data_IF_408351836220
#
_entry.id   IF_408351836220
#
_cell.length_a   1.000
_cell.length_b   1.000
_cell.length_c   1.000
_cell.angle_alpha   90.00
_cell.angle_beta   90.00
_cell.angle_gamma   90.00
#
_symmetry.space_group_name_H-M   'P 1'
#
loop_
_entity.id
_entity.type
_entity.pdbx_description
1 polymer ?
#
# COMPACT_ATOMS: atom_id res chain seq x y z
N UNK A 1 11.38 4.56 21.90
CA UNK A 1 11.23 3.03 22.11
C UNK A 1 12.23 2.16 21.63
N UNK A 2 13.11 1.87 21.59
CA UNK A 2 13.72 0.71 21.00
C UNK A 2 13.21 0.05 20.37
N UNK A 3 12.80 -0.36 19.02
CA UNK A 3 12.43 -1.04 18.01
C UNK A 3 13.16 -2.07 17.52
N UNK A 4 12.83 -2.79 17.23
CA UNK A 4 13.77 -4.23 16.00
C UNK A 4 12.92 -4.67 14.90
N UNK A 5 13.15 -3.67 13.47
CA UNK A 5 12.46 -4.13 12.37
C UNK A 5 13.40 -5.05 11.42
N UNK A 6 12.54 -6.54 11.71
CA UNK A 6 13.05 -7.76 10.97
C UNK A 6 12.29 -7.60 9.18
N UNK A 7 12.86 -6.90 8.50
CA UNK A 7 12.72 -6.74 7.13
C UNK A 7 12.70 -7.55 5.97
N UNK A 8 12.73 -7.18 4.43
CA UNK A 8 13.21 -8.23 3.58
C UNK A 8 14.43 -7.81 3.06
N UNK A 9 15.06 -8.69 2.43
CA UNK A 9 15.98 -7.90 1.55
C UNK A 9 15.72 -6.90 0.48
N UNK A 10 14.36 -7.16 0.20
CA UNK A 10 13.82 -6.56 -1.65
C UNK A 10 12.50 -5.54 -0.91
N UNK A 11 12.70 -4.81 -1.57
CA UNK A 11 11.39 -4.07 -1.12
C UNK A 11 9.92 -4.72 -1.37
N UNK A 12 9.23 -4.02 0.02
CA UNK A 12 7.79 -4.99 0.23
C UNK A 12 6.82 -3.84 0.52
N UNK A 13 5.95 -3.65 -0.34
CA UNK A 13 4.96 -2.30 0.04
C UNK A 13 4.67 -2.24 1.60
N UNK A 14 4.23 -3.51 1.75
CA UNK A 14 3.54 -3.43 3.18
C UNK A 14 4.30 -3.06 4.49
N UNK A 15 5.70 -4.06 4.46
CA UNK A 15 7.02 -3.49 5.05
C UNK A 15 7.69 -2.03 5.19
N UNK A 16 7.45 -1.26 3.74
CA UNK A 16 8.18 -0.34 3.41
C UNK A 16 7.06 0.76 4.03
N UNK A 17 5.83 0.82 3.71
CA UNK A 17 4.53 1.50 3.90
C UNK A 17 4.72 1.53 5.56
N UNK A 18 4.57 0.63 6.49
CA UNK A 18 4.73 0.63 8.14
C UNK A 18 5.91 0.94 8.22
N UNK A 19 7.45 1.24 7.53
CA UNK A 19 8.56 1.29 8.63
C UNK A 19 8.44 2.83 8.08
N UNK A 20 8.00 3.25 6.83
CA UNK A 20 7.93 5.22 6.66
C UNK A 20 7.15 5.54 8.02
N UNK A 21 6.05 5.24 8.01
CA UNK A 21 5.48 5.31 8.82
C UNK A 21 5.94 5.43 10.92
N UNK A 22 6.75 4.29 11.00
CA UNK A 22 7.46 4.01 12.05
C UNK A 22 8.19 5.12 12.34
N UNK A 23 8.93 5.29 11.26
CA UNK A 23 10.25 6.30 11.15
C UNK A 23 10.39 8.02 11.03
N UNK A 24 8.68 8.06 10.68
CA UNK A 24 8.12 9.57 10.86
C UNK A 24 8.02 9.60 12.64
N UNK A 25 7.75 8.56 13.22
CA UNK A 25 7.55 8.62 14.53
C UNK A 25 8.81 9.33 15.52
N UNK A 26 9.48 10.31 15.43
CA UNK A 26 10.81 10.41 15.93
C UNK A 26 11.07 10.29 17.12
N UNK A 27 9.66 9.97 17.71
CA UNK A 27 10.41 9.14 19.56
C UNK A 27 11.01 7.93 19.84
N UNK A 28 10.73 7.37 18.53
CA UNK A 28 11.64 5.92 18.44
C UNK A 28 12.82 5.74 18.02
N UNK A 29 13.11 4.83 18.79
CA UNK A 29 14.99 4.29 17.64
C UNK A 29 14.31 2.86 16.92
N UNK A 30 14.68 3.18 15.89
CA UNK A 30 14.34 2.11 15.18
C UNK A 30 15.55 1.23 14.58
N UNK A 31 16.15 0.01 14.86
CA UNK A 31 16.75 -0.90 14.38
C UNK A 31 16.19 -1.59 13.36
N UNK A 32 17.43 -1.76 12.15
CA UNK A 32 16.30 -2.19 10.55
C UNK A 32 17.47 -3.60 10.84
N UNK A 33 17.06 -5.02 10.51
CA UNK A 33 17.95 -5.78 9.72
C UNK A 33 17.49 -6.41 8.61
N UNK A 34 17.35 -6.56 7.31
CA UNK A 34 18.11 -5.78 6.81
C UNK A 34 18.36 -4.11 6.51
N UNK A 35 19.07 -3.30 6.51
CA UNK A 35 18.88 -1.77 6.46
C UNK A 35 17.92 -1.90 4.83
N UNK A 36 17.12 -1.21 4.92
CA UNK A 36 16.55 -1.03 3.52
C UNK A 36 17.27 -0.22 2.55
N UNK A 37 17.86 -0.24 2.45
CA UNK A 37 18.77 1.05 1.08
C UNK A 37 18.38 1.66 0.25
N UNK A 38 16.67 0.53 -0.47
CA UNK A 38 15.98 1.92 -1.14
C UNK A 38 15.17 2.78 -0.49
N UNK A 39 14.89 2.91 0.29
CA UNK A 39 14.26 3.68 1.26
C UNK A 39 14.94 5.05 1.50
N UNK A 40 16.19 5.04 1.14
CA UNK A 40 17.36 6.09 1.60
C UNK A 40 18.11 6.20 0.32
N UNK A 41 17.45 7.11 -0.43
CA UNK A 41 18.32 7.41 -1.73
C UNK A 41 19.33 8.31 -2.03
N UNK A 42 19.11 8.65 -1.16
CA UNK A 42 20.69 9.78 -0.89
C UNK A 42 22.08 8.83 -0.91
N UNK A 43 21.90 7.33 -0.49
CA UNK A 43 23.01 6.46 -0.33
C UNK A 43 22.76 5.96 -1.91
N UNK A 44 23.55 6.95 -2.78
CA UNK A 44 24.07 6.47 -4.24
C UNK A 44 24.16 5.14 -4.59
N UNK A 45 23.30 4.52 -4.53
CA UNK A 45 23.16 2.80 -4.93
C UNK A 45 21.59 3.13 -5.78
N UNK A 46 22.13 3.07 -7.36
CA UNK A 46 20.78 3.29 -8.49
C UNK A 46 19.82 2.17 -7.82
N UNK A 47 18.95 2.17 -6.94
CA UNK A 47 17.73 1.01 -6.75
C UNK A 47 17.05 0.23 -8.04
N UNK A 48 17.95 -0.87 -8.19
CA UNK A 48 17.60 -1.43 -9.41
C UNK A 48 16.28 -2.29 -8.82
N UNK A 49 15.20 -1.72 -9.73
CA UNK A 49 13.79 -2.24 -9.33
C UNK A 49 13.53 -3.20 -10.45
N UNK A 50 14.28 -3.93 -11.12
CA UNK A 50 14.25 -4.71 -12.36
C UNK A 50 13.78 -4.49 -13.38
N UNK A 51 14.24 -3.06 -13.63
CA UNK A 51 13.87 -2.24 -14.54
C UNK A 51 12.71 -1.88 -15.10
N UNK A 52 11.72 -2.14 -13.86
CA UNK A 52 10.40 -1.65 -13.94
C UNK A 52 10.29 -0.23 -13.21
N UNK A 53 10.05 1.02 -13.39
CA UNK A 53 9.61 2.04 -12.63
C UNK A 53 8.98 1.89 -11.39
N UNK A 54 9.32 1.05 -10.62
CA UNK A 54 8.40 1.08 -9.50
C UNK A 54 8.95 2.60 -8.57
N UNK A 55 7.48 3.62 -8.63
CA UNK A 55 7.95 4.37 -7.93
C UNK A 55 7.87 3.80 -6.01
N UNK A 56 8.92 4.11 -5.19
CA UNK A 56 9.47 3.68 -3.97
C UNK A 56 8.27 5.16 -3.45
N UNK A 57 7.44 5.28 -3.53
CA UNK A 57 6.68 6.45 -3.11
C UNK A 57 7.02 6.57 -1.15
N UNK A 58 7.78 5.56 -0.78
CA UNK A 58 8.24 5.61 0.58
C UNK A 58 9.57 5.47 0.94
N UNK A 59 10.03 6.45 -0.22
CA UNK A 59 11.44 7.25 -0.19
C UNK A 59 11.13 8.18 1.08
N UNK A 60 12.40 8.11 1.85
CA UNK A 60 12.65 8.79 2.44
C UNK A 60 14.56 9.44 2.44
N UNK A 61 14.21 11.29 2.89
CA UNK A 61 15.27 11.70 3.18
C UNK A 61 16.61 11.29 3.19
N UNK A 62 16.63 10.79 4.88
CA UNK A 62 17.48 10.47 5.39
C UNK A 62 16.92 9.85 7.07
N UNK A 63 17.69 8.65 7.33
CA UNK A 63 17.87 7.88 8.73
C UNK A 63 19.80 7.53 9.09
N UNK A 64 19.34 7.78 10.41
CA UNK A 64 20.83 7.44 10.94
C UNK A 64 20.65 5.85 11.42
N UNK A 65 21.27 5.43 10.68
CA UNK A 65 21.66 3.58 10.98
C UNK A 65 21.98 3.41 11.82
N UNK A 66 20.92 2.82 12.65
CA UNK A 66 21.68 2.08 13.88
C UNK A 66 22.35 0.56 14.10
N UNK A 67 23.23 0.28 14.68
CA UNK A 67 24.02 -0.63 15.16
C UNK A 67 23.13 -2.07 15.24
N UNK A 68 23.64 -2.53 14.02
CA UNK A 68 22.79 -4.15 14.63
C UNK A 68 23.82 -5.55 14.76
N UNK A 69 24.85 -4.99 15.18
CA UNK A 69 26.09 -5.95 15.38
C UNK A 69 25.15 -6.64 16.38
N UNK A 70 25.62 -8.12 16.64
CA UNK A 70 25.29 -8.90 17.91
C UNK A 70 23.97 -8.93 18.15
N UNK A 71 22.68 -8.89 16.92
CA UNK A 71 21.75 -8.71 17.16
C UNK A 71 21.00 -10.22 18.39
N UNK A 72 21.73 -11.12 17.93
CA UNK A 72 21.29 -12.63 18.76
C UNK A 72 21.44 -12.30 20.25
N UNK A 73 22.43 -11.65 20.70
CA UNK A 73 22.41 -11.48 21.86
C UNK A 73 21.80 -10.48 22.15
N UNK A 74 21.60 -9.03 21.45
CA UNK A 74 20.55 -7.96 21.52
C UNK A 74 19.41 -8.51 22.09
N UNK A 75 19.00 -9.67 21.61
CA UNK A 75 17.40 -9.84 21.34
C UNK A 75 17.41 -10.98 22.85
N UNK A 76 17.80 -11.98 23.06
CA UNK A 76 18.27 -12.63 24.53
C UNK A 76 18.10 -11.73 25.61
N UNK A 77 18.56 -10.62 25.32
CA UNK A 77 19.22 -9.69 26.50
C UNK A 77 18.20 -8.59 26.89
N UNK A 78 16.73 -9.01 25.84
CA UNK A 78 15.72 -7.93 25.99
C UNK A 78 16.28 -6.35 25.85
N UNK A 79 17.26 -6.18 24.96
CA UNK A 79 17.50 -4.70 24.71
C UNK A 79 16.57 -3.71 23.78
N UNK A 80 15.29 -5.01 23.24
CA UNK A 80 14.39 -4.05 22.30
C UNK A 80 13.22 -3.85 23.14
N UNK A 81 12.28 -3.11 22.87
CA UNK A 81 11.24 -2.25 23.81
C UNK A 81 9.62 -3.52 22.61
N UNK A 82 10.13 -3.91 21.85
CA UNK A 82 9.43 -4.05 20.07
C UNK A 82 10.22 -4.66 19.41
N UNK A 83 9.41 -5.85 18.86
CA UNK A 83 9.89 -6.70 17.98
C UNK A 83 9.19 -6.63 16.96
N UNK A 84 9.83 -6.64 15.55
CA UNK A 84 8.45 -6.49 14.41
C UNK A 84 9.32 -7.05 13.30
N UNK A 85 8.39 -8.10 12.47
CA UNK A 85 8.45 -8.60 11.59
C UNK A 85 7.82 -8.31 9.96
N UNK A 86 8.26 -7.65 9.21
CA UNK A 86 7.64 -6.97 8.81
C UNK A 86 7.31 -7.47 6.82
N UNK A 87 7.91 -8.71 6.82
CA UNK A 87 7.48 -9.60 6.45
C UNK A 87 7.80 -11.01 6.95
N UNK A 88 7.17 -11.78 7.46
CA UNK A 88 7.08 -13.22 8.15
C UNK A 88 7.81 -13.78 7.52
N UNK A 89 6.73 -14.14 6.53
CA UNK A 89 6.89 -15.12 5.39
C UNK A 89 8.16 -15.00 4.29
N UNK A 90 9.06 -14.38 4.56
CA UNK A 90 10.14 -14.06 3.93
C UNK A 90 11.59 -13.90 4.73
N UNK A 91 11.51 -13.48 6.16
CA UNK A 91 12.45 -12.88 6.93
C UNK A 91 11.58 -13.48 8.22
N UNK A 92 12.19 -14.79 8.94
CA UNK A 92 12.15 -15.40 10.09
C UNK A 92 12.98 -15.72 10.84
N UNK A 93 14.41 -14.40 10.59
CA UNK A 93 15.69 -14.86 11.11
C UNK A 93 15.36 -14.42 12.58
N UNK A 94 16.33 -15.16 13.71
CA UNK A 94 16.29 -15.01 15.54
C UNK A 94 14.71 -15.63 15.80
N UNK A 95 13.50 -15.98 14.57
CA UNK A 95 12.25 -16.14 15.35
C UNK A 95 12.49 -16.62 16.90
N UNK A 96 12.38 -17.77 16.82
CA UNK A 96 13.26 -18.54 18.79
C UNK A 96 14.14 -17.77 19.43
N UNK A 97 14.63 -17.40 19.04
CA UNK A 97 15.29 -16.36 19.89
C UNK A 97 14.33 -15.61 20.53
N UNK A 98 13.28 -14.66 19.62
CA UNK A 98 12.37 -13.55 19.56
C UNK A 98 11.20 -14.18 20.68
N UNK A 99 10.41 -15.58 20.09
CA UNK A 99 9.69 -15.71 21.26
C UNK A 99 9.90 -16.54 21.90
N UNK A 100 11.09 -17.06 22.24
CA UNK A 100 11.79 -16.97 23.48
C UNK A 100 12.30 -15.92 24.52
N UNK A 101 12.35 -15.06 24.60
CA UNK A 101 12.82 -13.82 25.59
C UNK A 101 11.96 -12.96 25.89
N UNK A 102 10.60 -12.34 24.46
CA UNK A 102 9.50 -11.25 24.05
C UNK A 102 8.21 -12.57 24.83
N UNK A 103 7.87 -11.44 26.01
CA UNK A 103 5.89 -11.73 25.47
C UNK A 103 5.53 -11.35 24.41
N UNK A 104 3.94 -12.28 24.31
CA UNK A 104 3.38 -12.19 22.90
C UNK A 104 3.14 -10.66 22.82
N UNK A 105 2.63 -9.40 23.27
CA UNK A 105 2.94 -8.42 23.71
C UNK A 105 3.23 -7.59 22.95
N UNK A 106 5.02 -7.74 22.83
CA UNK A 106 6.15 -7.39 22.05
C UNK A 106 6.69 -7.82 20.87
N UNK A 107 5.56 -9.05 20.13
CA UNK A 107 6.53 -9.06 19.50
C UNK A 107 5.46 -8.78 18.19
N UNK A 108 5.26 -8.46 16.72
CA UNK A 108 4.70 -8.23 15.32
C UNK A 108 5.16 -9.07 14.27
N UNK A 109 4.41 -9.75 13.99
CA UNK A 109 4.26 -10.86 12.71
C UNK A 109 2.92 -9.98 11.60
N UNK A 110 4.18 -9.51 10.95
CA UNK A 110 2.93 -9.28 9.65
C UNK A 110 3.55 -10.23 8.28
N UNK A 111 1.89 -10.48 7.44
CA UNK A 111 1.95 -10.90 6.15
C UNK A 111 1.73 -10.40 5.51
N UNK A 112 2.18 -9.47 3.87
CA UNK A 112 1.93 -8.95 2.97
C UNK A 112 1.92 -9.64 2.04
N UNK A 113 1.74 -11.49 1.92
CA UNK A 113 1.27 -11.63 0.68
C UNK A 113 -0.06 -11.71 0.23
N UNK A 114 -0.15 -11.87 -1.18
CA UNK A 114 -1.02 -11.72 -2.31
C UNK A 114 -2.23 -12.93 -2.31
N UNK A 115 -1.77 -13.82 -1.57
CA UNK A 115 -2.47 -14.81 -1.10
C UNK A 115 -3.17 -15.35 0.36
N UNK A 116 -4.32 -15.99 0.35
CA UNK A 116 -5.01 -15.70 1.76
C UNK A 116 -4.46 -17.04 2.60
N UNK A 117 -3.12 -17.64 2.44
CA UNK A 117 -3.13 -18.48 3.37
C UNK A 117 -2.29 -17.66 4.58
N UNK A 118 -2.87 -18.22 5.80
CA UNK A 118 -2.42 -18.18 7.02
C UNK A 118 -1.69 -18.72 7.89
N UNK A 119 -1.47 -19.98 7.21
CA UNK A 119 -0.79 -21.02 8.23
C UNK A 119 0.07 -20.73 9.00
N UNK A 120 1.54 -20.13 8.46
CA UNK A 120 2.64 -19.40 9.17
C UNK A 120 2.22 -19.04 10.34
N UNK A 121 1.02 -17.49 10.10
CA UNK A 121 0.91 -16.99 10.93
C UNK A 121 -0.16 -17.86 12.33
N UNK A 122 -0.86 -18.44 12.01
CA UNK A 122 -1.58 -19.11 13.07
C UNK A 122 -0.94 -20.30 13.78
N UNK A 123 0.66 -20.58 13.54
CA UNK A 123 1.52 -21.22 14.04
C UNK A 123 2.13 -20.08 15.07
N UNK A 124 2.20 -18.66 14.64
CA UNK A 124 2.54 -17.83 15.67
C UNK A 124 1.92 -16.38 16.11
N UNK A 125 0.79 -17.17 16.19
CA UNK A 125 -0.68 -16.42 17.14
C UNK A 125 -0.47 -15.83 18.36
N UNK A 126 0.27 -17.49 18.80
CA UNK A 126 0.50 -17.38 20.77
C UNK A 126 2.09 -16.85 20.78
N UNK A 127 2.87 -16.63 20.07
CA UNK A 127 4.08 -15.77 20.15
C UNK A 127 4.10 -14.60 19.68
N UNK A 128 3.09 -13.97 19.08
CA UNK A 128 2.88 -12.44 18.69
C UNK A 128 2.00 -12.15 18.10
N UNK A 129 1.56 -10.96 17.98
CA UNK A 129 0.65 -10.13 17.40
C UNK A 129 0.70 -9.77 16.03
N UNK A 130 -0.76 -10.79 15.38
CA UNK A 130 -0.38 -11.25 13.72
C UNK A 130 -1.16 -10.07 12.96
N UNK A 131 -0.89 -10.18 11.55
CA UNK A 131 -0.97 -9.10 10.96
C UNK A 131 -1.25 -9.56 9.07
N UNK A 132 -2.41 -9.88 8.80
CA UNK A 132 -2.13 -10.15 7.13
C UNK A 132 -3.00 -9.04 6.53
N UNK A 133 -2.57 -9.31 5.30
CA UNK A 133 -3.06 -7.85 4.13
C UNK A 133 -4.18 -8.79 3.81
N UNK A 134 -4.40 -9.88 2.97
CA UNK A 134 -5.10 -10.07 2.46
C UNK A 134 -6.35 -11.54 3.15
N UNK A 135 -7.08 -10.69 3.90
CA UNK A 135 -7.45 -11.72 5.38
C UNK A 135 -8.61 -12.25 4.79
N UNK A 136 -9.16 -13.12 4.53
CA UNK A 136 -10.11 -13.57 4.39
C UNK A 136 -11.24 -14.38 5.17
N UNK A 137 -12.02 -13.52 6.05
CA UNK A 137 -12.74 -13.89 7.06
C UNK A 137 -12.10 -13.45 8.73
N UNK A 138 -12.82 -13.75 9.43
CA UNK A 138 -12.09 -13.46 10.96
C UNK A 138 -11.79 -14.95 11.16
N UNK A 139 -10.05 -14.30 11.96
CA UNK A 139 -9.44 -15.65 12.34
C UNK A 139 -8.57 -14.73 13.91
N UNK A 140 -9.05 -15.93 14.66
CA UNK A 140 -8.79 -15.48 16.32
C UNK A 140 -7.28 -14.87 16.57
N UNK A 141 -6.59 -14.09 16.93
CA UNK A 141 -5.32 -13.58 17.16
C UNK A 141 -4.88 -12.85 15.94
N UNK A 142 -5.51 -12.91 14.66
CA UNK A 142 -4.97 -12.52 13.07
C UNK A 142 -5.68 -11.52 12.97
N UNK A 143 -5.28 -10.48 12.54
CA UNK A 143 -6.21 -8.73 12.42
C UNK A 143 -5.58 -8.59 11.29
N UNK A 144 -6.47 -7.46 10.30
CA UNK A 144 -6.49 -7.14 9.02
C UNK A 144 -5.68 -6.06 8.98
N UNK A 145 -4.76 -5.77 8.28
CA UNK A 145 -3.62 -4.84 8.01
C UNK A 145 -3.64 -4.28 6.07
N UNK A 146 -3.23 -2.92 5.97
CA UNK A 146 -3.60 -2.56 4.40
C UNK A 146 -1.88 -1.57 4.31
N UNK A 147 -1.96 -1.28 3.10
CA UNK A 147 -0.67 -0.46 2.33
C UNK A 147 -1.14 0.92 3.29
N UNK A 148 -0.43 1.97 3.81
CA UNK A 148 -0.34 3.05 4.13
C UNK A 148 0.19 3.73 3.11
N UNK A 149 -0.37 4.76 2.91
CA UNK A 149 0.00 5.69 2.07
C UNK A 149 1.13 6.68 2.61
N UNK A 150 2.41 7.46 2.05
CA UNK A 150 3.65 8.45 2.54
C UNK A 150 2.34 9.58 3.03
N UNK A 151 2.40 10.16 4.15
CA UNK A 151 2.01 12.18 4.39
C UNK A 151 2.29 12.69 3.82
N UNK A 152 3.60 12.78 3.44
CA UNK A 152 4.53 13.67 2.66
C UNK A 152 3.97 14.11 1.23
N UNK A 153 3.31 12.78 0.64
CA UNK A 153 3.18 12.63 -0.97
C UNK A 153 1.41 12.99 -1.15
N UNK A 154 0.57 13.03 -0.03
CA UNK A 154 -0.94 13.61 0.04
C UNK A 154 -0.53 15.14 -1.04
N UNK A 155 -1.72 15.23 -2.34
CA UNK A 155 -1.55 16.24 -2.75
C UNK A 155 -2.42 16.88 -1.73
N UNK A 156 -2.11 18.22 -1.88
CA UNK A 156 -2.88 19.28 -1.24
C UNK A 156 -3.75 20.78 -2.22
N UNK A 157 -3.14 20.47 -3.31
CA UNK A 157 -3.68 21.32 -4.58
C UNK A 157 -5.03 20.10 -5.80
N UNK A 158 -6.19 20.83 -5.92
CA UNK A 158 -6.80 20.02 -6.79
C UNK A 158 -6.67 20.57 -7.82
N UNK A 159 -5.78 19.97 -8.91
CA UNK A 159 -6.22 20.45 -10.63
C UNK A 159 -7.40 20.56 -10.67
N UNK A 160 -7.55 21.30 -11.91
CA UNK A 160 -8.75 21.82 -12.66
C UNK A 160 -8.59 20.27 -13.17
N UNK A 161 -9.48 19.41 -13.86
CA UNK A 161 -9.97 18.29 -14.44
C UNK A 161 -10.01 18.46 -15.63
N UNK A 162 -9.64 17.78 -16.40
CA UNK A 162 -9.50 18.15 -17.88
C UNK A 162 -9.47 16.64 -18.16
N UNK A 163 -9.44 15.53 -17.67
CA UNK A 163 -10.04 14.38 -18.25
C UNK A 163 -11.18 13.31 -17.14
N UNK A 164 -11.82 13.17 -17.73
CA UNK A 164 -12.88 12.06 -17.33
C UNK A 164 -12.55 10.45 -16.56
N UNK A 165 -10.91 10.08 -17.67
CA UNK A 165 -10.62 9.11 -17.16
C UNK A 165 -9.39 9.35 -17.20
N UNK A 166 -8.18 9.06 -16.57
CA UNK A 166 -7.02 8.59 -16.15
C UNK A 166 -6.40 7.15 -17.34
N UNK A 167 -5.47 8.16 -18.48
CA UNK A 167 -5.06 7.54 -19.11
C UNK A 167 -4.51 6.08 -19.15
N UNK A 168 -4.38 6.17 -17.62
CA UNK A 168 -3.54 4.48 -17.15
C UNK A 168 -4.14 3.48 -17.01
N UNK A 169 -3.82 2.56 -17.44
CA UNK A 169 -4.56 1.21 -17.66
C UNK A 169 -4.03 0.17 -16.54
N UNK A 170 -4.21 -0.33 -15.40
CA UNK A 170 -3.84 -1.24 -15.06
C UNK A 170 -3.37 -2.59 -16.07
N UNK A 171 -1.95 -2.59 -16.01
CA UNK A 171 -1.64 -4.15 -16.56
C UNK A 171 -1.35 -3.51 -18.18
N UNK A 172 -1.80 -3.16 -18.31
CA UNK A 172 -1.38 -2.52 -19.73
C UNK A 172 -0.30 -1.43 -20.12
N UNK A 173 1.36 -2.30 -20.17
CA UNK A 173 2.65 -1.61 -19.96
C UNK A 173 2.46 -0.46 -21.17
N UNK A 174 1.80 -0.42 -22.01
CA UNK A 174 1.76 0.82 -22.79
C UNK A 174 1.53 1.99 -22.45
N UNK A 175 0.76 1.94 -21.48
CA UNK A 175 -0.43 3.42 -20.87
C UNK A 175 0.51 3.54 -19.73
N UNK A 176 1.38 2.80 -19.10
CA UNK A 176 2.71 3.17 -18.17
C UNK A 176 3.84 4.68 -19.20
N UNK A 177 3.25 5.55 -19.60
CA UNK A 177 4.10 6.56 -20.20
C UNK A 177 5.20 7.56 -19.59
N UNK A 178 5.03 7.46 -18.27
CA UNK A 178 5.43 8.69 -17.49
C UNK A 178 6.57 8.20 -16.96
N UNK A 179 7.69 9.35 -17.23
CA UNK A 179 9.04 9.11 -16.79
C UNK A 179 9.48 9.28 -15.30
N UNK A 180 8.62 10.03 -14.66
CA UNK A 180 8.68 10.01 -13.53
C UNK A 180 7.44 10.20 -12.20
N UNK A 181 7.59 10.13 -11.38
CA UNK A 181 6.25 10.22 -10.17
C UNK A 181 5.67 11.06 -10.15
N UNK A 182 6.29 12.72 -10.36
CA UNK A 182 5.37 13.52 -10.38
C UNK A 182 4.42 14.05 -11.54
N UNK A 183 4.80 13.59 -12.92
CA UNK A 183 3.76 13.45 -13.87
C UNK A 183 2.95 12.42 -14.43
N UNK A 184 2.56 11.39 -13.30
CA UNK A 184 2.01 10.26 -12.88
C UNK A 184 1.09 10.81 -11.82
N UNK A 185 1.13 11.34 -11.43
CA UNK A 185 0.28 11.82 -9.97
C UNK A 185 -0.20 13.39 -10.39
N UNK A 186 -0.07 14.03 -11.49
CA UNK A 186 -0.17 15.30 -12.11
C UNK A 186 -1.39 14.70 -13.10
N UNK A 187 -0.94 13.59 -13.42
CA UNK A 187 -2.05 12.84 -14.65
C UNK A 187 -3.43 12.42 -14.03
N UNK A 188 -2.94 11.75 -12.85
CA UNK A 188 -4.23 11.12 -11.87
C UNK A 188 -4.86 12.93 -11.18
N UNK A 189 -3.94 13.84 -10.69
CA UNK A 189 -4.76 14.68 -10.34
C UNK A 189 -5.66 15.72 -11.57
N UNK A 190 -5.48 15.53 -12.74
CA UNK A 190 -6.16 15.97 -13.50
C UNK A 190 -7.26 14.99 -14.31
N UNK A 191 -7.47 14.37 -13.68
CA UNK A 191 -8.44 12.94 -14.12
C UNK A 191 -9.82 12.89 -13.33
N UNK A 192 -10.61 12.73 -13.22
CA UNK A 192 -11.97 12.65 -12.21
C UNK A 192 -12.02 11.39 -11.95
N UNK A 193 -11.53 9.99 -12.34
CA UNK A 193 -11.50 8.53 -12.15
C UNK A 193 -10.44 7.85 -13.20
N UNK A 194 -9.97 6.94 -12.17
CA UNK A 194 -8.56 5.96 -12.87
C UNK A 194 -9.19 4.49 -11.93
N UNK A 195 -8.58 3.91 -13.30
CA UNK A 195 -9.66 2.27 -13.33
C UNK A 195 -8.56 1.71 -12.18
N UNK A 196 -9.33 0.82 -11.56
CA UNK A 196 -8.21 0.07 -10.47
C UNK A 196 -9.13 -1.34 -10.35
N UNK A 197 -8.34 -2.64 -10.12
CA UNK A 197 -9.00 -3.60 -9.67
C UNK A 197 -8.01 -4.51 -9.12
N UNK A 198 -8.56 -5.72 -8.50
CA UNK A 198 -7.78 -7.01 -8.10
C UNK A 198 -6.38 -7.53 -9.12
N UNK A 199 -5.25 -7.64 -8.74
CA UNK A 199 -4.19 -8.20 -9.42
C UNK A 199 -3.85 -9.29 -8.51
N UNK A 200 -2.72 -9.22 -8.29
CA UNK A 200 -2.36 -10.35 -7.21
C UNK A 200 -3.24 -10.93 -5.92
N UNK A 201 -3.21 -9.54 -5.58
CA UNK A 201 -4.70 -9.39 -4.40
C UNK A 201 -5.35 -7.93 -4.82
N UNK A 202 -6.14 -8.15 -3.64
CA UNK A 202 -7.16 -6.94 -3.33
C UNK A 202 -6.38 -6.10 -3.19
N UNK A 203 -5.60 -5.45 -1.83
CA UNK A 203 -5.12 -4.25 -1.80
C UNK A 203 -3.87 -3.80 -2.39
N UNK A 204 -3.80 -2.65 -2.97
CA UNK A 204 -3.09 -2.17 -4.02
C UNK A 204 -2.61 -0.76 -3.64
N UNK A 205 -1.58 -0.37 -3.63
CA UNK A 205 -1.04 0.75 -3.56
C UNK A 205 -1.58 1.89 -4.67
N UNK A 206 -2.28 1.97 -5.33
CA UNK A 206 -3.19 2.50 -6.74
C UNK A 206 -4.39 2.82 -6.50
N UNK A 207 -4.40 1.82 -5.00
CA UNK A 207 -5.55 2.57 -4.80
C UNK A 207 -5.64 4.17 -3.94
N UNK A 208 -4.40 4.22 -3.13
CA UNK A 208 -4.31 5.39 -2.50
C UNK A 208 -3.74 6.25 -3.44
N UNK A 209 -2.84 5.61 -4.57
CA UNK A 209 -2.31 6.77 -5.45
C UNK A 209 -3.40 7.79 -5.87
N UNK A 210 -4.82 6.97 -6.21
CA UNK A 210 -5.52 7.42 -7.02
C UNK A 210 -5.99 9.00 -6.18
N UNK A 211 -6.78 8.38 -5.11
CA UNK A 211 -7.21 8.71 -4.02
C UNK A 211 -6.65 10.10 -3.53
N UNK A 212 -5.74 10.03 -3.24
CA UNK A 212 -4.45 11.03 -2.62
C UNK A 212 -3.75 12.43 -3.79
N UNK A 213 -3.91 11.53 -5.09
CA UNK A 213 -3.98 12.89 -6.01
C UNK A 213 -5.28 13.05 -6.47
N UNK A 214 -6.25 13.11 -5.22
CA UNK A 214 -7.52 13.79 -5.95
C UNK A 214 -8.30 13.56 -6.99
N UNK A 215 -8.42 11.64 -7.37
CA UNK A 215 -9.29 11.11 -8.09
C UNK A 215 -9.61 9.74 -7.30
N UNK A 216 -10.71 9.10 -8.04
CA UNK A 216 -11.54 8.35 -7.51
C UNK A 216 -11.58 7.20 -8.33
N UNK A 217 -11.36 6.30 -7.82
CA UNK A 217 -10.76 4.88 -8.04
C UNK A 217 -12.06 4.60 -8.82
N UNK A 218 -12.17 3.88 -9.92
CA UNK A 218 -13.59 2.89 -10.68
C UNK A 218 -12.71 2.00 -10.59
N UNK A 219 -13.59 1.06 -9.63
CA UNK A 219 -12.90 -0.77 -8.72
C UNK A 219 -14.58 -1.40 -9.48
N UNK A 220 -14.04 -1.70 -10.18
CA UNK A 220 -15.21 -2.68 -11.06
C UNK A 220 -16.02 -4.37 -10.53
N UNK A 221 -14.37 -4.19 -9.71
CA UNK A 221 -14.86 -6.11 -9.02
C UNK A 221 -15.05 -5.67 -7.28
N UNK A 222 -15.13 -4.51 -6.71
CA UNK A 222 -14.82 -4.37 -5.43
C UNK A 222 -15.86 -4.81 -4.84
N UNK A 223 -17.26 -5.32 -5.24
CA UNK A 223 -18.09 -6.04 -4.43
C UNK A 223 -17.46 -7.78 -4.40
N UNK A 224 -16.46 -8.03 -4.67
CA UNK A 224 -16.07 -9.44 -4.82
C UNK A 224 -14.99 -9.30 -3.28
N UNK A 225 -14.61 -8.21 -2.94
CA UNK A 225 -13.47 -8.25 -2.24
C UNK A 225 -13.97 -8.02 -0.63
N UNK A 226 -12.74 -9.21 -0.14
CA UNK A 226 -13.55 -9.96 1.30
C UNK A 226 -13.89 -9.44 2.27
N UNK A 227 -14.65 -9.22 3.25
CA UNK A 227 -14.39 -8.14 4.23
C UNK A 227 -13.41 -7.58 4.79
N UNK A 228 -12.64 -8.31 5.39
CA UNK A 228 -11.75 -8.48 6.05
C UNK A 228 -10.62 -8.10 5.19
N UNK A 229 -10.35 -7.97 4.71
CA UNK A 229 -9.02 -7.84 3.01
C UNK A 229 -9.93 -6.09 2.68
N UNK A 230 -8.72 -5.38 2.65
CA UNK A 230 -8.86 -3.59 2.52
C UNK A 230 -9.64 -2.88 3.53
N UNK A 231 -9.84 -3.06 4.97
CA UNK A 231 -10.57 -3.73 5.84
C UNK A 231 -11.10 -2.40 5.62
N UNK A 232 -10.29 -1.07 5.79
CA UNK A 232 -10.56 0.39 6.69
C UNK A 232 -10.91 0.94 5.10
N UNK A 233 -10.76 0.83 3.60
CA UNK A 233 -11.01 1.08 2.55
C UNK A 233 -12.89 1.37 2.80
N UNK A 234 -13.14 2.74 1.82
CA UNK A 234 -14.46 2.84 1.65
C UNK A 234 -14.80 2.26 0.82
N UNK A 235 -15.66 0.71 0.89
CA UNK A 235 -15.33 -0.14 0.22
C UNK A 235 -16.75 0.53 -0.99
N UNK A 236 -17.90 0.73 0.32
CA UNK A 236 -19.17 0.86 0.06
C UNK A 236 -19.71 2.44 -1.33
N UNK A 237 -18.40 3.33 -0.95
CA UNK A 237 -18.16 4.31 -1.68
C UNK A 237 -17.46 4.12 -3.20
N UNK A 238 -16.38 2.85 -3.32
CA UNK A 238 -16.36 2.30 -4.48
C UNK A 238 -17.51 1.90 -5.32
N UNK A 239 -18.66 0.81 -4.51
CA UNK A 239 -19.64 0.08 -4.73
C UNK A 239 -20.65 1.67 -5.60
N UNK A 240 -20.62 2.37 -4.85
CA UNK A 240 -21.65 3.46 -5.36
C UNK A 240 -21.12 3.97 -6.48
N UNK A 241 -19.65 4.35 -6.67
CA UNK A 241 -19.27 4.92 -7.84
C UNK A 241 -19.55 3.86 -9.10
N UNK A 242 -19.33 2.59 -8.79
CA UNK A 242 -19.80 1.95 -10.10
C UNK A 242 -20.84 1.18 -10.18
N UNK A 243 -21.65 1.68 -9.14
CA UNK A 243 -23.41 1.67 -9.56
C UNK A 243 -23.63 2.99 -10.29
N UNK A 244 -22.91 4.38 -10.32
CA UNK A 244 -23.33 5.10 -10.90
C UNK A 244 -22.69 5.38 -12.79
N UNK A 245 -22.05 4.65 -12.83
CA UNK A 245 -21.37 4.49 -13.84
C UNK A 245 -21.32 2.96 -14.81
N UNK A 246 -22.23 2.65 -14.81
CA UNK A 246 -22.45 1.18 -15.00
C UNK A 246 -21.85 0.57 -16.99
N UNK A 247 -21.39 1.40 -17.35
CA UNK A 247 -21.26 1.70 -18.48
C UNK A 247 -19.55 0.80 -18.84
N UNK A 248 -18.93 1.48 -17.59
CA UNK A 248 -17.26 1.04 -17.12
C UNK A 248 -17.54 -0.17 -16.78
N UNK A 249 -18.04 -0.65 -16.21
CA UNK A 249 -18.37 -2.24 -15.54
C UNK A 249 -17.87 -3.14 -16.93
N UNK A 250 -18.06 -3.09 -18.29
CA UNK A 250 -17.80 -4.33 -18.90
C UNK A 250 -15.53 -3.58 -19.33
N UNK A 251 -15.32 -2.87 -19.03
CA UNK A 251 -14.16 -2.56 -19.35
C UNK A 251 -12.52 -3.42 -18.13
N UNK A 252 -13.49 -3.97 -17.53
CA UNK A 252 -12.39 -4.88 -16.61
C UNK A 252 -11.97 -5.63 -17.37
N UNK A 253 -10.54 -6.69 -16.81
CA UNK A 253 -8.79 -6.95 -17.48
C UNK A 253 -9.08 -7.41 -18.47
N UNK A 254 -10.17 -7.87 -19.51
CA UNK A 254 -10.19 -7.94 -20.67
C UNK A 254 -9.92 -6.88 -21.73
N UNK A 255 -9.27 -6.14 -21.33
CA UNK A 255 -8.54 -4.84 -22.15
C UNK A 255 -7.33 -5.08 -22.54
N UNK A 256 -6.91 -6.26 -21.66
CA UNK A 256 -5.57 -6.75 -21.86
C UNK A 256 -5.96 -7.38 -23.52
N UNK A 257 -6.47 -7.96 -23.82
CA UNK A 257 -7.14 -8.50 -25.23
C UNK A 257 -7.05 -7.76 -26.50
N UNK A 258 -7.73 -6.06 -26.32
CA UNK A 258 -8.15 -4.63 -27.22
C UNK A 258 -6.57 -5.11 -27.82
N UNK A 259 -6.55 -5.94 -28.95
CA UNK A 259 -5.69 -5.46 -29.69
C UNK A 259 -5.52 -4.13 -30.71
N UNK A 260 -4.77 -2.97 -30.32
CA UNK A 260 -3.86 -1.99 -30.62
C UNK A 260 -4.34 -1.94 -32.03
N UNK A 261 -5.13 -1.44 -32.68
CA UNK A 261 -5.20 -1.31 -34.51
C UNK A 261 -4.11 -0.76 -34.89
N UNK A 262 -3.40 -1.78 -35.87
CA UNK A 262 -2.22 -0.59 -36.51
C UNK A 262 -2.62 0.96 -37.10
N UNK A 263 -2.39 1.95 -36.82
CA UNK A 263 -1.80 3.31 -37.23
C UNK A 263 -2.94 4.52 -36.30
N UNK A 264 -3.05 3.81 -34.82
CA UNK A 264 -3.55 4.74 -33.82
C UNK A 264 -2.61 5.50 -33.27
N UNK A 265 -2.30 6.61 -33.60
CA UNK A 265 -1.50 7.85 -32.97
C UNK A 265 -2.04 7.46 -31.56
N UNK A 266 -0.81 7.49 -30.16
CA UNK A 266 -1.24 6.59 -29.07
C UNK A 266 -1.05 7.72 -27.84
N UNK A 267 -2.78 8.10 -27.68
CA UNK A 267 -3.32 8.51 -26.58
C UNK A 267 -3.97 7.59 -26.33
N UNK A 268 -4.12 6.48 -25.35
CA UNK A 268 -5.06 5.86 -24.53
C UNK A 268 -6.75 6.51 -24.32
N UNK A 269 -6.34 7.51 -23.64
CA UNK A 269 -7.71 8.56 -23.64
C UNK A 269 -8.78 8.68 -25.08
N UNK A 270 -7.69 8.66 -26.33
CA UNK A 270 -8.83 8.75 -27.34
C UNK A 270 -9.74 7.22 -27.38
N UNK A 271 -9.03 6.20 -27.20
CA UNK A 271 -9.33 4.69 -27.12
C UNK A 271 -11.26 4.60 -26.30
N UNK A 272 -10.93 5.61 -25.20
CA UNK A 272 -11.88 5.74 -24.01
C UNK A 272 -12.48 6.91 -23.64
N UNK A 273 -13.00 7.46 -25.27
CA UNK A 273 -13.55 9.17 -25.54
C UNK A 273 -14.85 8.67 -25.23
N UNK A 274 -15.26 8.62 -23.34
CA UNK A 274 -16.42 8.30 -22.74
C UNK A 274 -16.61 10.25 -21.98
N UNK A 275 -17.38 10.57 -23.19
CA UNK A 275 -17.71 12.07 -22.03
C UNK A 275 -18.49 11.59 -21.31
N UNK A 276 -18.82 11.63 -19.87
CA UNK A 276 -19.54 11.62 -18.91
C UNK A 276 -20.29 12.91 -18.61
N UNK A 277 -22.01 12.75 -18.21
CA UNK A 277 -22.76 13.59 -17.80
C UNK A 277 -22.55 13.23 -16.63
N UNK A 278 -21.79 13.55 -15.93
CA UNK A 278 -21.40 13.09 -14.23
C UNK A 278 -21.99 14.84 -13.66
N UNK A 279 -23.21 14.30 -12.91
CA UNK A 279 -23.44 15.23 -11.97
C UNK A 279 -22.32 16.22 -11.13
N UNK A 280 -21.93 17.32 -11.70
CA UNK A 280 -20.79 17.68 -10.78
C UNK A 280 -20.80 17.59 -9.43
N UNK A 281 -22.13 17.92 -8.70
CA UNK A 281 -22.00 18.43 -7.01
C UNK A 281 -22.15 16.89 -6.25
N UNK A 282 -22.62 15.30 -6.80
CA UNK A 282 -22.53 14.56 -6.82
C UNK A 282 -20.80 13.99 -6.90
N UNK A 283 -20.27 14.28 -7.79
CA UNK A 283 -18.49 13.86 -7.99
C UNK A 283 -17.71 14.78 -6.60
N UNK A 284 -17.84 16.04 -6.50
CA UNK A 284 -17.29 16.90 -5.53
C UNK A 284 -17.62 16.12 -4.45
N UNK A 285 -18.38 15.74 -3.81
CA UNK A 285 -19.52 15.56 -2.53
C UNK A 285 -18.52 14.34 -2.44
N UNK A 286 -18.46 12.92 -3.30
CA UNK A 286 -18.13 11.59 -2.87
C UNK A 286 -16.57 11.61 -3.00
N UNK A 287 -15.63 12.74 -3.85
CA UNK A 287 -14.19 12.64 -3.94
C UNK A 287 -13.82 13.09 -2.47
N UNK A 288 -14.69 14.48 -2.03
CA UNK A 288 -14.32 14.57 -0.10
C UNK A 288 -14.66 13.51 0.75
N UNK A 289 -15.53 12.74 0.46
CA UNK A 289 -15.75 11.83 1.33
C UNK A 289 -15.08 10.47 0.94
N UNK A 290 -14.48 10.01 0.27
CA UNK A 290 -13.52 9.25 0.00
C UNK A 290 -12.23 9.55 0.57
N UNK A 291 -11.85 10.72 -0.11
CA UNK A 291 -10.56 11.54 0.22
C UNK A 291 -10.36 11.49 2.14
N UNK A 292 -11.03 12.06 2.40
CA UNK A 292 -11.35 12.72 3.96
C UNK A 292 -11.40 10.74 4.98
N UNK A 293 -11.73 10.00 4.55
CA UNK A 293 -12.16 8.74 5.26
C UNK A 293 -10.73 8.26 4.93
N UNK A 294 -10.31 8.09 3.49
CA UNK A 294 -8.74 7.54 4.01
C UNK A 294 -7.48 8.42 3.98
N UNK A 295 -7.73 9.59 4.24
CA UNK A 295 -6.77 10.71 4.74
C UNK A 295 -6.79 10.21 6.35
N UNK A 296 -8.00 10.11 6.73
CA UNK A 296 -8.03 9.50 8.27
C UNK A 296 -7.36 8.08 8.84
N UNK A 297 -8.01 7.23 8.00
CA UNK A 297 -7.16 5.52 8.07
C UNK A 297 -6.17 5.27 7.29
N UNK A 298 -5.87 5.53 6.43
CA UNK A 298 -5.58 4.70 5.40
C UNK A 298 -3.79 5.05 5.22
N UNK A 299 -3.16 6.36 6.24
CA UNK A 299 -1.67 6.82 6.05
C UNK A 299 -1.00 5.71 6.70
N UNK A 300 0.04 5.96 6.04
CA UNK A 300 1.55 5.41 6.95
C UNK A 300 1.52 5.76 8.47
N UNK A 301 1.24 6.88 9.10
CA UNK A 301 1.37 7.10 10.33
C UNK A 301 0.06 6.22 11.01
N UNK A 302 -1.04 6.22 10.39
CA UNK A 302 -2.61 5.51 10.89
C UNK A 302 -2.49 3.96 10.96
N UNK A 303 -1.69 3.54 10.10
CA UNK A 303 -1.23 1.86 10.01
C UNK A 303 -0.58 1.53 10.93
N UNK A 304 0.53 2.67 11.66
CA UNK A 304 1.57 2.45 12.69
C UNK A 304 0.50 2.22 14.26
N UNK A 305 -0.50 3.44 14.34
CA UNK A 305 -1.36 4.08 15.46
C UNK A 305 -1.85 2.29 15.40
N UNK A 306 -2.58 2.12 14.33
CA UNK A 306 -3.35 0.99 14.48
C UNK A 306 -2.49 -0.28 14.87
N UNK A 307 -1.58 -0.94 14.43
CA UNK A 307 -0.67 -1.92 14.90
C UNK A 307 -0.34 -1.97 16.42
N UNK A 308 0.16 -0.59 16.90
CA UNK A 308 0.51 -0.29 18.23
C UNK A 308 -0.45 -0.94 19.00
N UNK A 309 -1.74 -0.25 18.88
CA UNK A 309 -2.99 -0.16 19.35
C UNK A 309 -3.26 -1.59 19.88
N UNK A 310 -3.18 -2.68 18.83
CA UNK A 310 -3.02 -4.36 18.97
C UNK A 310 -2.27 -4.85 19.96
N UNK A 311 -0.89 -4.04 20.63
CA UNK A 311 -0.52 -4.62 21.25
C UNK A 311 -0.18 -4.30 22.55
N UNK A 312 -1.32 -3.50 23.42
CA UNK A 312 -1.75 -3.22 24.27
C UNK A 312 -1.21 -2.32 25.35
#
# INVERSE_FOLDING_TARGET
MKILFLGHHRADLLSDSFLNGLLLKKEHEVYMDPFPVWLFPSSSSEVDYNGNHAYTYYSMSEYEKKDTTDLKQKILNRFFDLVIYGRVTKNSSYINEVVTAYPKEKVIFMDGEDGQDISMLNSLVNHGVCFKRELNGSHEGIHPIWFGFPETKISNTVLKKTHDLCEIIPGDFSTYIFGNEHLYYETLNRSKFAFTWAKGGWDCGRHLEIVFNNSLPYFSDIHQCPKETMHLHPKKKYEEIVEKIPEWKSIHPDVRAIPIPEGFDQNPSDKLNIKMNIDRNWYDDILREVFEVCKEKLTCLKMVDYVVDKTG
#
